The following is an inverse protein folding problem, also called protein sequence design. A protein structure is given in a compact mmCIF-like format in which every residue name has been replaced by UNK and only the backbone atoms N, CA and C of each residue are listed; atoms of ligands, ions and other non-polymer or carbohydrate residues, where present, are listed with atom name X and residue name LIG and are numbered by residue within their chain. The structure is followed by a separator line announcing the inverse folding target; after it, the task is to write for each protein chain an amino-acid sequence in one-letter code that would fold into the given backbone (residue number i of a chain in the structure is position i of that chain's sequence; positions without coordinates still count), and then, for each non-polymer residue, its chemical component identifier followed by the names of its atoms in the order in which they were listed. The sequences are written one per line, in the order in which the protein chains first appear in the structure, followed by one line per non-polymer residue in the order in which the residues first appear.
data_IF_503729289588
#
_entry.id   IF_503729289588
#
_cell.length_a   1.000
_cell.length_b   1.000
_cell.length_c   1.000
_cell.angle_alpha   90.00
_cell.angle_beta   90.00
_cell.angle_gamma   90.00
#
_symmetry.space_group_name_H-M   'P 1'
#
loop_
_entity.id
_entity.type
_entity.pdbx_description
1 polymer ?
#
# COMPACT_ATOMS: atom_id res chain seq x y z
N UNK A 1 16.85 -6.56 20.79
CA UNK A 1 15.83 -6.22 19.96
C UNK A 1 17.13 -6.26 18.66
N UNK A 2 16.44 -7.86 18.01
CA UNK A 2 17.15 -7.99 16.77
C UNK A 2 17.05 -6.36 15.76
N UNK A 3 18.42 -5.86 15.40
CA UNK A 3 18.27 -4.95 14.09
C UNK A 3 17.64 -5.75 13.53
N UNK A 4 16.96 -4.76 12.37
CA UNK A 4 16.55 -5.68 11.14
C UNK A 4 18.01 -4.98 10.40
N UNK A 5 18.52 -5.93 9.56
CA UNK A 5 19.65 -6.25 8.70
C UNK A 5 19.34 -5.64 7.50
N UNK A 6 19.98 -4.39 7.14
CA UNK A 6 19.83 -3.32 5.79
C UNK A 6 19.77 -4.36 4.58
N UNK A 7 19.77 -5.63 4.22
CA UNK A 7 19.91 -6.60 3.53
C UNK A 7 18.74 -8.11 3.49
N UNK A 8 17.60 -7.85 3.35
CA UNK A 8 16.84 -8.54 2.65
C UNK A 8 15.85 -7.63 1.02
N UNK A 9 16.85 -7.25 0.42
CA UNK A 9 16.31 -6.72 -1.04
C UNK A 9 15.79 -7.58 -1.45
N UNK A 10 14.05 -8.36 -1.33
CA UNK A 10 13.71 -8.86 -1.67
C UNK A 10 13.02 -8.09 -3.21
N UNK A 11 13.54 -8.83 -4.28
CA UNK A 11 13.40 -8.25 -5.57
C UNK A 11 11.92 -7.46 -5.92
N UNK A 12 11.82 -6.19 -6.28
CA UNK A 12 10.35 -5.76 -6.12
C UNK A 12 9.48 -6.43 -7.64
N UNK A 13 10.38 -6.90 -8.40
CA UNK A 13 9.55 -8.15 -9.43
C UNK A 13 8.91 -9.27 -8.48
N UNK A 14 9.76 -10.07 -8.21
CA UNK A 14 9.38 -11.02 -7.32
C UNK A 14 8.09 -10.50 -6.46
N UNK A 15 7.80 -9.24 -5.84
CA UNK A 15 6.84 -9.16 -5.28
C UNK A 15 5.74 -8.65 -5.48
N UNK A 16 6.11 -7.63 -6.94
CA UNK A 16 5.31 -7.53 -7.31
C UNK A 16 4.28 -7.98 -8.20
N UNK A 17 4.72 -9.53 -8.68
CA UNK A 17 4.92 -10.71 -9.39
C UNK A 17 3.46 -11.59 -8.44
N UNK A 18 4.10 -11.48 -7.22
CA UNK A 18 2.83 -11.88 -6.52
C UNK A 18 1.74 -11.54 -5.87
N UNK A 19 1.67 -10.06 -6.06
CA UNK A 19 1.14 -9.40 -5.53
C UNK A 19 0.10 -9.31 -6.46
N UNK A 20 0.12 -9.49 -7.70
CA UNK A 20 -0.77 -9.38 -9.37
C UNK A 20 -1.39 -11.09 -9.05
N UNK A 21 -0.31 -11.84 -8.75
CA UNK A 21 -1.08 -13.39 -8.67
C UNK A 21 -2.32 -13.63 -8.01
N UNK A 22 -1.98 -13.44 -6.56
CA UNK A 22 -2.81 -13.12 -5.34
C UNK A 22 -3.75 -12.36 -5.66
N UNK A 23 -3.76 -11.39 -6.68
CA UNK A 23 -5.05 -10.29 -7.39
C UNK A 23 -5.78 -10.83 -8.51
N UNK A 24 -5.23 -12.36 -9.08
CA UNK A 24 -5.45 -12.96 -10.34
C UNK A 24 -5.74 -11.47 -11.80
N UNK A 25 -4.95 -10.51 -11.37
CA UNK A 25 -4.77 -9.66 -12.10
C UNK A 25 -3.30 -10.00 -13.31
N UNK A 26 -3.48 -10.28 -14.68
CA UNK A 26 -2.16 -10.73 -15.74
C UNK A 26 -1.38 -8.87 -15.88
N UNK A 27 0.04 -9.09 -15.78
CA UNK A 27 0.23 -8.36 -15.95
C UNK A 27 1.39 -9.01 -17.27
N UNK A 28 1.83 -8.38 -18.41
CA UNK A 28 3.05 -8.68 -19.18
C UNK A 28 4.61 -7.99 -18.29
N UNK A 29 5.72 -8.83 -18.90
CA UNK A 29 6.85 -8.59 -18.82
C UNK A 29 6.90 -7.04 -18.64
N UNK A 30 6.84 -5.85 -19.06
CA UNK A 30 7.13 -4.95 -19.54
C UNK A 30 5.92 -3.50 -18.38
N UNK A 31 4.57 -4.41 -18.31
CA UNK A 31 3.92 -4.00 -17.42
C UNK A 31 4.43 -3.90 -15.75
N UNK A 32 5.19 -5.66 -15.87
CA UNK A 32 5.67 -5.97 -14.41
C UNK A 32 7.06 -5.37 -13.59
N UNK A 33 7.58 -4.90 -14.87
CA UNK A 33 9.12 -3.55 -14.78
C UNK A 33 9.10 -2.55 -14.24
N UNK A 34 7.84 -2.00 -14.91
CA UNK A 34 7.00 -0.87 -14.90
C UNK A 34 6.81 -0.30 -12.91
N UNK A 35 5.78 -1.37 -12.84
CA UNK A 35 5.31 -1.69 -11.32
C UNK A 35 6.68 -1.87 -10.76
N UNK A 36 7.41 -2.72 -10.59
CA UNK A 36 8.49 -2.89 -10.11
C UNK A 36 9.08 -2.09 -9.77
N UNK A 37 9.93 -0.63 -10.33
CA UNK A 37 9.75 0.33 -10.26
C UNK A 37 9.43 1.47 -9.67
N UNK A 38 8.04 1.46 -9.43
CA UNK A 38 7.08 2.42 -8.38
C UNK A 38 7.17 1.81 -7.29
N UNK A 39 7.23 0.24 -7.10
CA UNK A 39 6.82 -0.36 -5.94
C UNK A 39 7.37 0.54 -4.51
N UNK A 40 8.81 0.48 -4.66
CA UNK A 40 9.61 1.31 -3.82
C UNK A 40 8.77 2.20 -2.96
N UNK A 41 8.41 3.47 -3.88
CA UNK A 41 8.40 4.37 -3.41
C UNK A 41 6.63 4.49 -3.01
N UNK A 42 5.96 3.52 -3.74
CA UNK A 42 4.37 3.48 -3.12
C UNK A 42 4.43 2.53 -1.56
N UNK A 43 5.44 1.84 -1.94
CA UNK A 43 4.97 1.01 -0.55
C UNK A 43 5.87 2.06 1.09
N UNK A 44 7.04 2.90 0.32
CA UNK A 44 7.25 4.10 1.50
C UNK A 44 6.46 5.11 1.85
N UNK A 45 5.08 5.56 1.05
CA UNK A 45 4.46 6.54 1.13
C UNK A 45 3.41 5.45 2.10
N UNK A 46 3.44 4.33 1.46
CA UNK A 46 2.34 3.93 2.85
C UNK A 46 2.96 3.32 4.38
N UNK A 47 3.99 2.83 4.42
CA UNK A 47 4.41 2.83 5.75
C UNK A 47 4.38 3.86 6.49
N UNK A 48 4.93 5.25 5.68
CA UNK A 48 4.68 6.56 6.22
C UNK A 48 3.08 7.00 6.71
N UNK A 49 2.29 6.31 6.61
CA UNK A 49 0.79 6.65 6.56
C UNK A 49 1.04 5.63 7.93
N UNK A 50 1.50 4.53 8.82
CA UNK A 50 1.62 4.07 9.44
C UNK A 50 2.37 4.86 10.70
N UNK A 51 3.79 5.31 10.32
CA UNK A 51 4.48 6.28 11.14
C UNK A 51 4.13 7.20 11.93
N UNK A 52 2.96 7.33 12.35
CA UNK A 52 2.27 8.16 13.11
C UNK A 52 1.53 7.96 14.22
N UNK A 53 2.85 7.84 15.09
CA UNK A 53 2.01 7.39 16.38
C UNK A 53 0.37 7.67 17.04
N UNK A 54 0.55 9.04 17.04
CA UNK A 54 -0.74 9.87 17.26
C UNK A 54 -1.91 8.74 16.66
N UNK A 55 -1.93 8.38 15.33
CA UNK A 55 -2.69 7.86 14.44
C UNK A 55 -3.17 6.27 15.08
N UNK A 56 -2.55 5.95 16.03
CA UNK A 56 -2.70 4.50 16.52
C UNK A 56 -4.33 4.44 17.26
N UNK A 57 -4.51 5.25 17.80
CA UNK A 57 -5.84 5.80 18.69
C UNK A 57 -7.04 6.58 18.01
N UNK A 58 -6.45 7.10 16.65
CA UNK A 58 -7.62 7.65 16.14
C UNK A 58 -9.04 6.99 15.07
N UNK A 59 -9.90 7.46 15.10
CA UNK A 59 -10.88 6.65 14.73
C UNK A 59 -11.07 6.36 13.08
N UNK A 60 -10.86 5.53 12.17
CA UNK A 60 -10.71 5.86 11.18
C UNK A 60 -11.67 7.24 10.24
N UNK A 61 -10.98 7.51 9.50
CA UNK A 61 -11.79 8.60 9.21
C UNK A 61 -13.18 8.50 8.32
N UNK A 62 -13.25 7.22 7.77
CA UNK A 62 -14.41 6.73 7.08
C UNK A 62 -14.69 5.34 7.89
N UNK A 63 -15.85 5.66 9.28
CA UNK A 63 -16.69 4.70 9.40
C UNK A 63 -17.81 4.92 8.50
N UNK A 64 -17.97 3.38 7.80
CA UNK A 64 -19.45 3.31 7.61
C UNK A 64 -20.50 3.49 8.26
N UNK A 65 -21.25 4.10 7.76
CA UNK A 65 -22.79 4.22 8.32
C UNK A 65 -23.93 3.61 7.55
N UNK A 66 -24.58 2.70 7.63
CA UNK A 66 -25.79 2.12 6.36
C UNK A 66 -26.43 3.59 6.37
N UNK A 67 -26.97 4.27 7.44
CA UNK A 67 -27.69 5.36 7.30
C UNK A 67 -26.80 6.46 6.52
N UNK A 68 -25.41 6.82 6.32
CA UNK A 68 -24.36 7.65 5.62
C UNK A 68 -25.08 8.28 4.79
N UNK A 69 -25.56 9.38 4.55
CA UNK A 69 -25.86 9.82 2.99
C UNK A 69 -24.57 11.12 2.58
N UNK A 70 -24.09 10.74 1.70
CA UNK A 70 -22.58 11.85 1.33
C UNK A 70 -23.29 12.66 1.00
N UNK A 71 -22.66 14.15 2.04
CA UNK A 71 -22.78 15.34 1.14
C UNK A 71 -22.75 15.90 0.19
N UNK A 72 -22.41 16.04 -0.68
CA UNK A 72 -21.57 16.71 -2.15
C UNK A 72 -20.42 17.96 -0.99
N UNK A 73 -19.28 17.43 -1.67
CA UNK A 73 -18.24 18.25 -1.76
C UNK A 73 -18.39 19.69 -2.27
N UNK A 74 -19.11 20.03 -2.68
CA UNK A 74 -19.72 21.30 -3.57
C UNK A 74 -20.90 22.01 -2.73
N UNK A 75 -20.80 22.17 -1.46
CA UNK A 75 -21.42 23.04 0.18
C UNK A 75 -20.52 23.71 0.82
#
# INVERSE_FOLDING_TARGET
MPELSPASTVDAVDVVRKLLDVASLPASEVELAAYAAAYPAQRAGIEALYAVPEARYVDPALRFRAEGVIEDWAH
#
